data_IF_686322471301
#
_entry.id   IF_686322471301
#
_cell.length_a   1.000
_cell.length_b   1.000
_cell.length_c   1.000
_cell.angle_alpha   90.00
_cell.angle_beta   90.00
_cell.angle_gamma   90.00
#
_symmetry.space_group_name_H-M   'P 1'
#
loop_
_entity.id
_entity.type
_entity.pdbx_description
1 polymer ?
#
# COMPACT_ATOMS: atom_id res chain seq x y z
N UNK A 1 19.96 13.54 40.03
CA UNK A 1 20.02 12.88 39.47
C UNK A 1 18.95 11.23 38.26
N UNK A 2 17.73 10.92 39.45
CA UNK A 2 16.76 10.57 38.48
C UNK A 2 15.55 11.10 37.85
N UNK A 3 15.53 12.60 37.99
CA UNK A 3 14.82 13.02 37.26
C UNK A 3 15.13 13.44 35.92
N UNK A 4 16.38 13.03 35.76
CA UNK A 4 17.12 13.84 34.16
C UNK A 4 16.63 12.55 33.72
N UNK A 5 17.32 11.20 33.58
CA UNK A 5 16.97 9.92 33.69
C UNK A 5 15.52 9.42 33.13
N UNK A 6 14.57 10.00 34.19
CA UNK A 6 12.98 9.42 33.26
C UNK A 6 12.67 11.02 32.07
N UNK A 7 13.01 12.14 32.21
CA UNK A 7 12.91 12.72 31.14
C UNK A 7 13.42 12.50 29.82
N UNK A 8 14.97 11.74 29.86
CA UNK A 8 15.45 11.51 28.40
C UNK A 8 14.24 9.52 28.02
N UNK A 9 14.08 9.19 29.34
CA UNK A 9 13.08 7.84 28.64
C UNK A 9 11.67 8.16 27.68
N UNK A 10 11.46 9.49 28.85
CA UNK A 10 9.93 9.96 28.17
C UNK A 10 10.23 10.58 26.32
N UNK A 11 11.35 11.19 26.17
CA UNK A 11 11.77 11.93 25.05
C UNK A 11 11.95 10.97 23.80
N UNK A 12 12.70 9.94 24.28
CA UNK A 12 12.73 8.47 23.18
C UNK A 12 11.67 8.01 22.71
N UNK A 13 10.38 7.68 24.25
CA UNK A 13 9.12 6.98 23.39
C UNK A 13 7.77 7.83 22.56
N UNK A 14 8.50 9.53 22.48
CA UNK A 14 7.84 9.79 21.71
C UNK A 14 8.70 10.38 20.24
N UNK A 15 9.49 9.55 20.12
CA UNK A 15 10.55 9.93 18.86
C UNK A 15 9.61 8.30 18.19
N UNK A 16 9.65 7.13 18.84
CA UNK A 16 9.43 6.01 18.56
C UNK A 16 8.07 6.11 18.17
N UNK A 17 7.00 7.22 18.72
CA UNK A 17 5.58 6.87 18.10
C UNK A 17 5.39 8.02 16.77
N UNK A 18 6.23 8.90 16.88
CA UNK A 18 6.00 9.76 15.81
C UNK A 18 6.66 9.60 14.39
N UNK A 19 7.05 8.37 14.03
CA UNK A 19 6.91 7.87 13.03
C UNK A 19 5.93 6.86 12.37
N UNK A 20 4.81 6.88 12.96
CA UNK A 20 3.69 5.76 12.92
C UNK A 20 2.53 6.81 12.09
N UNK A 21 2.90 8.45 12.08
CA UNK A 21 1.77 9.13 11.64
C UNK A 21 2.65 10.38 10.41
N UNK A 22 3.75 9.72 9.56
CA UNK A 22 3.85 10.06 8.31
C UNK A 22 2.96 9.75 7.26
N UNK A 23 2.18 10.26 6.93
CA UNK A 23 1.62 9.29 5.28
C UNK A 23 2.06 8.46 4.79
N UNK A 24 3.04 7.54 4.45
CA UNK A 24 3.65 6.96 4.27
C UNK A 24 3.23 7.31 2.21
N UNK A 25 4.16 7.72 1.34
CA UNK A 25 3.93 7.82 -0.28
C UNK A 25 3.78 6.24 -0.71
N UNK A 26 2.57 6.52 -1.34
CA UNK A 26 2.32 4.83 -2.04
C UNK A 26 3.01 5.06 -3.53
N UNK A 27 3.41 3.65 -3.75
CA UNK A 27 4.13 3.50 -4.79
C UNK A 27 3.38 2.95 -5.78
N UNK A 28 3.61 3.15 -6.87
CA UNK A 28 2.36 2.67 -7.76
C UNK A 28 3.09 2.20 -9.24
N UNK A 29 3.14 0.48 -9.55
CA UNK A 29 3.34 0.07 -10.40
C UNK A 29 2.54 -0.57 -11.48
N UNK A 30 3.10 -0.28 -13.19
CA UNK A 30 1.94 -1.07 -14.04
C UNK A 30 2.77 -2.01 -14.95
N UNK A 31 2.47 -2.85 -15.22
CA UNK A 31 2.87 -4.39 -15.78
C UNK A 31 2.19 -4.84 -17.02
N UNK A 32 2.72 -4.71 -18.22
CA UNK A 32 1.71 -5.91 -19.08
C UNK A 32 2.70 -7.49 -19.18
N UNK A 33 1.68 -8.47 -18.15
CA UNK A 33 1.88 -9.78 -18.05
C UNK A 33 1.39 -10.80 -19.42
N UNK A 34 2.56 -11.32 -20.38
CA UNK A 34 2.35 -12.26 -21.42
C UNK A 34 1.03 -13.49 -20.42
N UNK A 35 -0.39 -13.49 -21.40
CA UNK A 35 -0.76 -15.01 -21.05
C UNK A 35 -0.61 -15.70 -21.90
N UNK A 36 -1.24 -17.18 -21.58
CA UNK A 36 -1.22 -18.40 -22.52
C UNK A 36 -1.74 -18.05 -24.03
N UNK A 37 -2.42 -17.31 -23.80
CA UNK A 37 -3.36 -16.59 -25.48
C UNK A 37 -2.33 -15.72 -26.41
N UNK A 38 -2.10 -16.48 -27.37
CA UNK A 38 -1.11 -15.80 -28.62
C UNK A 38 -1.91 -14.34 -29.15
N UNK A 39 -1.31 -13.17 -28.51
CA UNK A 39 -1.53 -11.81 -28.73
C UNK A 39 -2.19 -11.20 -27.73
N UNK A 40 -2.74 -12.07 -26.78
CA UNK A 40 -3.05 -11.14 -25.31
C UNK A 40 -1.88 -11.23 -24.08
N UNK A 41 -2.04 -10.19 -23.79
CA UNK A 41 -1.30 -9.58 -22.53
C UNK A 41 -2.47 -8.79 -21.11
N UNK A 42 -1.85 -9.33 -20.54
CA UNK A 42 -2.52 -8.61 -19.30
C UNK A 42 -2.29 -7.10 -18.61
N UNK A 43 -2.83 -6.30 -18.58
CA UNK A 43 -2.41 -4.87 -18.02
C UNK A 43 -2.98 -5.40 -16.32
N UNK A 44 -1.65 -5.57 -15.44
CA UNK A 44 -1.72 -5.23 -13.91
C UNK A 44 -1.43 -3.58 -13.39
N UNK A 45 -2.08 -3.19 -12.66
CA UNK A 45 -1.30 -2.28 -11.62
C UNK A 45 -1.13 -2.66 -10.58
N UNK A 46 -0.35 -2.69 -9.79
CA UNK A 46 -0.16 -2.68 -8.50
C UNK A 46 0.32 -1.30 -7.33
N UNK A 47 -0.47 -1.47 -6.36
CA UNK A 47 0.30 -0.34 -5.39
C UNK A 47 0.22 -0.74 -4.17
N UNK A 48 1.56 -0.61 -3.10
CA UNK A 48 2.05 -0.14 -1.81
C UNK A 48 2.83 0.45 -1.65
N UNK A 49 2.60 0.45 0.30
CA UNK A 49 3.54 1.76 1.25
C UNK A 49 4.90 1.77 0.29
N UNK A 50 5.61 3.11 0.12
CA UNK A 50 7.02 3.39 0.02
C UNK A 50 7.82 2.61 0.94
N UNK A 51 9.30 1.89 0.35
CA UNK A 51 9.45 0.91 1.36
C UNK A 51 9.16 -0.15 2.04
N UNK A 52 7.92 -0.96 1.63
CA UNK A 52 7.65 -2.34 1.68
C UNK A 52 8.78 -3.09 1.03
N UNK A 53 9.60 -3.58 1.91
CA UNK A 53 10.44 -4.86 1.12
C UNK A 53 10.15 -6.54 1.54
N UNK A 54 8.93 -6.21 2.01
CA UNK A 54 8.52 -8.28 2.05
C UNK A 54 6.45 -7.57 1.62
N UNK A 55 7.05 -8.89 1.18
CA UNK A 55 5.15 -9.54 0.30
C UNK A 55 5.25 -10.71 0.90
N UNK A 56 3.72 -10.96 1.80
CA UNK A 56 3.35 -12.12 1.41
C UNK A 56 2.25 -12.61 1.22
N UNK A 57 1.93 -13.99 0.90
CA UNK A 57 0.53 -14.29 0.64
C UNK A 57 -0.19 -13.65 1.28
N UNK A 58 -0.17 -13.78 2.68
CA UNK A 58 -1.58 -13.36 3.62
C UNK A 58 -1.87 -11.53 3.21
N UNK A 59 -0.82 -10.78 2.91
CA UNK A 59 -0.71 -9.16 2.49
C UNK A 59 -0.60 -8.95 1.37
N UNK A 60 -0.96 -9.97 0.67
CA UNK A 60 -0.89 -9.39 -1.48
C UNK A 60 -2.73 -10.08 -1.23
N UNK A 61 -3.28 -8.99 -2.39
CA UNK A 61 -4.59 -9.15 -2.86
C UNK A 61 -4.98 -9.15 -4.13
N UNK A 62 -4.99 -9.78 -5.16
CA UNK A 62 -5.51 -9.60 -6.05
C UNK A 62 -7.21 -9.31 -6.68
N UNK A 63 -6.63 -8.13 -7.05
CA UNK A 63 -8.62 -7.54 -7.36
C UNK A 63 -8.87 -7.91 -8.78
N UNK A 64 -9.44 -8.72 -9.10
CA UNK A 64 -10.19 -8.96 -10.85
C UNK A 64 -11.50 -8.31 -10.91
N UNK A 65 -11.73 -7.33 -11.84
CA UNK A 65 -12.65 -6.58 -12.23
C UNK A 65 -13.66 -8.07 -13.03
N UNK A 66 -15.38 -7.42 -12.93
CA UNK A 66 -16.21 -8.35 -13.41
C UNK A 66 -16.53 -7.64 -15.07
N UNK A 67 -17.75 -8.14 -15.65
CA UNK A 67 -18.01 -7.75 -16.75
C UNK A 67 -17.92 -5.53 -17.14
N UNK A 68 -17.79 -5.23 -18.27
CA UNK A 68 -18.21 -3.75 -18.61
C UNK A 68 -17.05 -3.01 -17.74
N UNK A 69 -16.50 -2.54 -17.39
CA UNK A 69 -15.59 -1.83 -16.40
C UNK A 69 -14.51 -1.97 -16.55
N UNK A 70 -12.90 -1.81 -16.22
CA UNK A 70 -11.65 -2.33 -16.04
C UNK A 70 -11.64 -2.36 -14.22
N UNK A 71 -10.71 -2.97 -13.47
CA UNK A 71 -10.26 -2.86 -12.35
C UNK A 71 -9.75 -1.39 -11.86
N UNK A 72 -9.16 -0.54 -12.26
CA UNK A 72 -8.86 0.57 -11.83
C UNK A 72 -10.56 1.82 -11.28
N UNK A 73 -11.19 1.41 -12.54
CA UNK A 73 -12.90 2.05 -12.43
C UNK A 73 -13.43 1.38 -10.98
N UNK A 74 -13.39 0.36 -10.65
CA UNK A 74 -14.11 -0.72 -9.81
C UNK A 74 -13.23 -0.79 -8.20
N UNK A 75 -11.91 -0.69 -8.25
CA UNK A 75 -11.47 -0.66 -7.26
C UNK A 75 -10.45 1.00 -6.90
N UNK A 76 -9.84 1.13 -7.59
CA UNK A 76 -9.06 2.02 -7.40
C UNK A 76 -9.79 3.71 -8.18
N UNK A 77 -10.50 3.41 -8.19
CA UNK A 77 -11.74 5.00 -8.43
C UNK A 77 -10.90 5.79 -7.26
N UNK A 78 -10.49 7.37 -7.11
CA UNK A 78 -10.73 8.20 -6.09
C UNK A 78 -11.99 8.83 -5.99
N UNK A 79 -12.43 8.49 -4.80
CA UNK A 79 -13.68 9.20 -4.18
C UNK A 79 -13.07 9.93 -2.49
N UNK A 80 -13.51 11.29 -2.68
CA UNK A 80 -13.02 11.86 -1.55
C UNK A 80 -11.47 12.33 -1.15
N UNK A 81 -10.61 11.70 -2.18
CA UNK A 81 -8.84 11.86 -2.31
C UNK A 81 -8.36 10.66 -2.06
N UNK A 82 -8.68 9.28 -1.64
CA UNK A 82 -8.62 7.95 -1.58
C UNK A 82 -9.55 6.91 -3.08
N UNK A 83 -8.80 6.11 -2.37
CA UNK A 83 -9.62 4.80 -3.44
C UNK A 83 -9.27 3.28 -2.66
N UNK A 84 -9.79 2.37 -2.81
CA UNK A 84 -9.90 1.22 -2.16
C UNK A 84 -8.63 1.05 -1.94
N UNK A 85 -8.00 0.49 -3.26
CA UNK A 85 -6.59 0.12 -3.62
C UNK A 85 -5.55 1.03 -2.17
N UNK A 86 -5.99 2.29 -2.46
CA UNK A 86 -5.08 2.93 -1.41
C UNK A 86 -5.31 3.20 0.02
N UNK A 87 -6.37 3.12 0.28
CA UNK A 87 -7.15 2.53 2.26
C UNK A 87 -5.94 0.99 2.20
N UNK A 88 -6.16 -0.28 1.51
CA UNK A 88 -5.85 -1.16 1.33
C UNK A 88 -4.58 -1.12 1.58
N UNK A 89 -3.72 -0.59 0.81
CA UNK A 89 -2.15 0.17 0.91
C UNK A 89 -1.54 0.15 2.21
N UNK A 90 -2.19 1.77 2.63
CA UNK A 90 -1.93 2.04 3.84
C UNK A 90 -1.84 1.15 5.04
N UNK A 91 -3.23 0.19 5.30
CA UNK A 91 -2.97 -0.92 5.78
C UNK A 91 -2.06 -1.88 5.74
N UNK A 92 -0.94 -1.54 4.93
CA UNK A 92 0.27 -2.30 4.82
C UNK A 92 0.18 -4.23 4.07
N UNK A 93 -1.35 -3.75 3.26
CA UNK A 93 -1.34 -4.87 1.84
C UNK A 93 -0.50 -4.50 1.14
N UNK A 94 -0.39 -5.04 -0.02
CA UNK A 94 0.37 -5.49 -1.62
C UNK A 94 -0.81 -6.04 -2.30
N UNK A 95 -1.40 -4.78 -3.01
CA UNK A 95 -2.71 -4.52 -4.06
C UNK A 95 -2.51 -4.62 -5.50
#
# INVERSE_FOLDING_TARGET
MKLKAQALFVLISCIFLGQAFAAGKIQMSEYMVQSDTPGISLYVRNKHMAGMKKFSAEKTLLYVHGLTYPAETAFDLSLGGTSWMEFMATHGYDV
#
